data_IF_034446787981
#
_entry.id   IF_034446787981
#
_cell.length_a   1.000
_cell.length_b   1.000
_cell.length_c   1.000
_cell.angle_alpha   90.00
_cell.angle_beta   90.00
_cell.angle_gamma   90.00
#
_symmetry.space_group_name_H-M   'P 1'
#
loop_
_entity.id
_entity.type
_entity.pdbx_description
1 polymer ?
#
# COMPACT_ATOMS: atom_id res chain seq x y z
N UNK A 1 -1.04 -22.57 1.81
CA UNK A 1 -0.19 -21.70 2.41
C UNK A 1 -0.98 -21.64 4.04
N UNK A 2 0.05 -21.59 4.69
CA UNK A 2 -0.23 -21.64 6.07
C UNK A 2 0.55 -20.23 7.18
N UNK A 3 0.15 -20.67 8.34
CA UNK A 3 0.07 -18.93 8.98
C UNK A 3 1.78 -18.94 9.36
N UNK A 4 2.66 -20.40 9.63
CA UNK A 4 4.18 -19.89 9.77
C UNK A 4 5.02 -19.45 8.12
N UNK A 5 4.10 -19.56 7.28
CA UNK A 5 4.63 -18.88 6.17
C UNK A 5 4.74 -17.39 5.38
N UNK A 6 3.74 -16.89 6.58
CA UNK A 6 3.18 -15.36 6.26
C UNK A 6 3.63 -14.84 7.74
N UNK A 7 4.23 -15.21 8.47
CA UNK A 7 4.83 -14.78 9.65
C UNK A 7 6.32 -13.80 9.70
N UNK A 8 6.96 -13.69 8.47
CA UNK A 8 7.99 -13.07 8.55
C UNK A 8 7.65 -12.22 7.53
N UNK A 9 6.35 -11.92 6.96
CA UNK A 9 5.96 -10.52 6.18
C UNK A 9 5.04 -9.90 8.10
N UNK A 10 4.55 -10.71 8.38
CA UNK A 10 3.80 -10.16 9.79
C UNK A 10 4.50 -9.22 10.82
N UNK A 11 6.08 -9.69 10.66
CA UNK A 11 6.63 -9.30 11.65
C UNK A 11 7.43 -7.69 11.10
N UNK A 12 7.44 -8.07 9.79
CA UNK A 12 7.97 -6.69 9.21
C UNK A 12 7.10 -5.69 9.15
N UNK A 13 5.57 -6.30 9.08
CA UNK A 13 4.31 -4.96 9.20
C UNK A 13 4.76 -4.32 10.43
N UNK A 14 4.29 -5.22 11.77
CA UNK A 14 4.27 -4.89 12.94
C UNK A 14 5.79 -3.75 13.80
N UNK A 15 6.75 -4.59 13.10
CA UNK A 15 7.71 -3.55 13.35
C UNK A 15 8.23 -2.15 12.19
N UNK A 16 7.55 -1.64 11.28
CA UNK A 16 7.24 -0.80 10.56
C UNK A 16 6.14 -0.08 10.89
N UNK A 17 5.14 -0.68 11.28
CA UNK A 17 4.12 0.05 12.21
C UNK A 17 4.43 0.73 13.16
N UNK A 18 5.39 -0.26 14.51
CA UNK A 18 6.38 0.19 15.63
C UNK A 18 6.93 1.70 15.87
N UNK A 19 7.48 1.90 14.11
CA UNK A 19 8.73 2.71 14.16
C UNK A 19 7.87 3.83 13.19
N UNK A 20 6.62 3.99 13.32
CA UNK A 20 6.15 5.40 12.06
C UNK A 20 5.18 6.18 13.32
N UNK A 21 6.37 7.47 12.85
CA UNK A 21 6.12 8.09 13.88
C UNK A 21 4.64 9.31 12.66
N UNK A 22 3.97 10.09 13.95
CA UNK A 22 2.81 10.65 13.09
C UNK A 22 2.95 12.11 13.47
N UNK A 23 3.98 12.62 13.76
CA UNK A 23 4.26 14.10 13.85
C UNK A 23 4.08 15.16 13.22
N UNK A 24 4.66 14.70 11.79
CA UNK A 24 4.75 14.94 10.56
C UNK A 24 3.86 14.06 9.17
N UNK A 25 2.87 15.17 8.99
CA UNK A 25 1.79 14.38 7.53
C UNK A 25 1.91 14.95 6.10
N UNK A 26 2.50 14.44 5.20
CA UNK A 26 2.02 15.19 4.11
C UNK A 26 0.86 15.50 3.68
N UNK A 27 0.48 16.46 3.25
CA UNK A 27 -0.76 17.06 2.78
C UNK A 27 -1.64 16.32 1.69
N UNK A 28 -0.99 15.49 1.24
CA UNK A 28 -2.18 14.56 0.49
C UNK A 28 -2.89 13.59 1.21
N UNK A 29 -2.22 13.36 2.32
CA UNK A 29 -2.96 12.07 3.66
C UNK A 29 -4.12 12.66 3.59
N UNK A 30 -4.48 14.02 3.63
CA UNK A 30 -6.10 14.68 3.87
C UNK A 30 -7.12 14.52 3.18
N UNK A 31 -6.46 14.59 1.85
CA UNK A 31 -6.82 15.30 0.37
C UNK A 31 -7.04 13.17 -0.03
N UNK A 32 -6.88 11.94 0.19
CA UNK A 32 -6.89 11.06 -0.02
C UNK A 32 -8.28 10.67 0.48
N UNK A 33 -9.40 10.24 -0.59
CA UNK A 33 -10.64 8.75 -0.35
C UNK A 33 -9.85 7.70 0.48
N UNK A 34 -9.83 7.33 1.51
CA UNK A 34 -9.21 6.41 2.18
C UNK A 34 -10.58 5.21 2.19
N UNK A 35 -11.82 5.20 1.80
CA UNK A 35 -12.94 4.44 1.56
C UNK A 35 -12.71 3.47 0.16
N UNK A 36 -12.35 4.04 -0.86
CA UNK A 36 -12.71 3.21 -2.21
C UNK A 36 -11.64 2.12 -1.83
N UNK A 37 -12.50 1.08 -2.58
CA UNK A 37 -11.69 -0.21 -2.56
C UNK A 37 -10.29 -0.37 -3.25
N UNK A 38 -10.10 0.07 -4.19
CA UNK A 38 -8.98 0.27 -5.05
C UNK A 38 -8.01 1.38 -4.98
N UNK A 39 -6.85 1.81 -4.40
CA UNK A 39 -6.50 3.35 -3.96
C UNK A 39 -5.20 3.15 -4.63
N UNK A 40 -4.53 3.65 -5.70
CA UNK A 40 -3.28 3.59 -5.75
C UNK A 40 -2.25 5.08 -5.97
N UNK A 41 -1.41 5.01 -5.36
CA UNK A 41 -0.54 6.41 -4.73
C UNK A 41 0.86 5.60 -5.35
N UNK A 42 0.96 6.92 -6.62
CA UNK A 42 2.19 7.06 -7.70
C UNK A 42 3.01 8.28 -7.08
N UNK A 43 4.57 8.11 -7.33
CA UNK A 43 5.02 9.11 -6.63
C UNK A 43 6.63 8.81 -6.96
N UNK A 44 7.96 9.74 -6.91
CA UNK A 44 8.89 9.61 -6.93
C UNK A 44 9.65 8.86 -5.86
N UNK A 45 10.51 7.97 -5.82
CA UNK A 45 11.34 7.33 -5.07
C UNK A 45 11.92 8.08 -3.76
N UNK A 46 11.40 7.46 -2.55
CA UNK A 46 11.81 8.82 -1.31
C UNK A 46 10.78 9.48 -1.04
N UNK A 47 9.91 9.84 -1.83
CA UNK A 47 8.80 10.90 -1.91
C UNK A 47 7.69 10.73 -0.31
N UNK A 48 8.09 9.65 0.35
CA UNK A 48 7.24 9.19 1.48
C UNK A 48 5.64 8.41 1.18
N UNK A 49 5.98 7.54 0.47
CA UNK A 49 4.75 6.93 0.05
C UNK A 49 4.30 5.31 1.16
N UNK A 50 5.19 4.76 1.51
CA UNK A 50 5.50 4.33 2.32
C UNK A 50 4.65 4.88 4.24
N UNK A 51 5.25 5.93 4.21
CA UNK A 51 5.18 6.54 5.16
C UNK A 51 3.85 6.71 5.31
N UNK A 52 3.37 7.70 4.68
CA UNK A 52 2.06 8.28 4.36
C UNK A 52 0.28 6.62 4.72
N UNK A 53 0.95 5.24 4.01
CA UNK A 53 0.42 4.45 4.36
C UNK A 53 0.58 3.82 5.98
N UNK A 54 1.78 4.00 6.28
CA UNK A 54 1.58 3.43 7.23
C UNK A 54 1.45 4.47 9.05
N UNK A 55 0.97 5.82 8.53
CA UNK A 55 0.91 6.46 8.87
C UNK A 55 -1.14 6.03 9.15
N UNK A 56 -1.24 6.08 8.18
CA UNK A 56 -2.81 5.84 7.81
C UNK A 56 -3.26 4.72 8.41
N UNK A 57 -2.56 4.06 8.57
CA UNK A 57 -2.68 2.53 9.32
C UNK A 57 -2.49 2.80 10.62
N UNK A 58 -1.64 3.28 11.30
CA UNK A 58 -1.62 3.39 12.55
C UNK A 58 -2.65 4.68 13.50
N UNK A 59 -3.37 5.64 12.10
CA UNK A 59 -4.37 5.97 12.90
C UNK A 59 -5.77 5.77 12.61
N UNK A 60 -5.83 4.90 11.80
CA UNK A 60 -7.25 4.72 11.45
C UNK A 60 -7.90 3.53 11.78
N UNK A 61 -6.73 2.41 12.15
CA UNK A 61 -6.76 0.83 12.50
C UNK A 61 -6.96 0.56 14.00
N UNK A 62 -7.73 0.27 15.01
CA UNK A 62 -7.74 0.58 15.88
C UNK A 62 -6.84 -1.15 16.38
N UNK A 63 -7.36 -2.04 16.01
CA UNK A 63 -6.64 -3.03 15.55
C UNK A 63 -5.78 -3.56 14.33
N UNK A 64 -4.10 -3.41 14.53
CA UNK A 64 -3.82 -3.61 13.42
C UNK A 64 -3.81 -4.87 12.37
N UNK A 65 -4.07 -5.64 13.04
CA UNK A 65 -3.93 -6.96 12.69
C UNK A 65 -5.78 -7.03 11.88
N UNK A 66 -6.06 -6.33 11.97
CA UNK A 66 -7.76 -6.31 10.73
C UNK A 66 -7.01 -5.90 9.09
N UNK A 67 -5.70 -5.68 9.07
CA UNK A 67 -4.83 -4.94 7.89
C UNK A 67 -3.55 -6.01 7.53
N UNK A 68 -2.99 -5.51 6.31
CA UNK A 68 -1.47 -5.92 6.56
C UNK A 68 -0.97 -4.94 5.36
N UNK A 69 0.18 -4.55 5.76
CA UNK A 69 1.10 -4.17 4.53
C UNK A 69 2.09 -4.62 4.27
N UNK A 70 2.50 -4.76 2.80
CA UNK A 70 3.43 -5.78 2.47
C UNK A 70 4.28 -5.09 1.31
N UNK A 71 5.89 -4.90 1.16
CA UNK A 71 6.53 -4.93 0.31
C UNK A 71 6.40 -5.63 -0.61
N UNK A 72 6.25 -5.49 -2.07
CA UNK A 72 6.51 -6.75 -3.04
C UNK A 72 7.80 -6.15 -3.19
N UNK A 73 8.54 -5.41 -3.09
CA UNK A 73 10.61 -5.59 -3.32
C UNK A 73 11.27 -6.92 -1.94
N UNK A 74 10.00 -7.12 -1.40
CA UNK A 74 10.10 -8.58 -0.19
C UNK A 74 11.19 -9.82 -0.94
N UNK A 75 12.18 -10.34 -0.46
CA UNK A 75 13.25 -11.45 -1.38
C UNK A 75 11.90 -12.75 -0.87
N UNK A 76 10.35 -12.31 0.09
CA UNK A 76 9.79 -13.35 0.43
C UNK A 76 8.50 -13.88 -0.83
N UNK A 77 8.92 -12.92 -1.56
CA UNK A 77 8.12 -12.83 -3.08
C UNK A 77 8.82 -13.61 -4.18
N UNK A 78 10.37 -14.15 -3.91
CA UNK A 78 10.61 -14.81 -4.65
C UNK A 78 10.48 -16.44 -4.91
N UNK A 79 9.20 -16.68 -3.83
CA UNK A 79 9.26 -18.18 -3.82
C UNK A 79 7.65 -18.73 -3.09
N UNK A 80 6.80 -17.54 -3.19
CA UNK A 80 5.82 -17.07 -2.51
C UNK A 80 4.88 -16.43 -3.84
N UNK A 81 3.90 -16.79 -4.13
CA UNK A 81 2.46 -16.06 -4.58
C UNK A 81 2.32 -15.04 -4.09
N UNK A 82 2.00 -13.86 -4.69
CA UNK A 82 0.85 -12.96 -4.33
C UNK A 82 -0.53 -13.17 -4.38
N UNK A 83 -1.30 -13.84 -5.64
CA UNK A 83 -2.43 -13.93 -5.75
C UNK A 83 -2.69 -15.15 -4.41
N UNK A 84 -1.79 -16.25 -4.18
CA UNK A 84 -2.45 -16.97 -2.93
C UNK A 84 -2.03 -16.39 -1.43
N UNK A 85 -1.41 -15.40 -1.53
CA UNK A 85 -1.26 -14.62 -0.19
C UNK A 85 -2.51 -13.56 0.31
N UNK A 86 -3.30 -13.18 -0.96
CA UNK A 86 -4.19 -12.62 -0.83
C UNK A 86 -5.54 -13.42 -0.82
N UNK A 87 -5.59 -14.22 -1.17
CA UNK A 87 -6.53 -15.28 -1.02
C UNK A 87 -6.43 -15.88 0.56
N UNK A 88 -5.87 -16.11 0.70
CA UNK A 88 -5.47 -16.81 2.52
C UNK A 88 -5.26 -15.60 3.47
N UNK A 89 -5.14 -14.25 2.82
CA UNK A 89 -5.70 -12.87 4.11
C UNK A 89 -6.85 -12.68 3.96
N UNK A 90 -7.74 -12.54 2.91
CA UNK A 90 -9.13 -12.42 2.95
C UNK A 90 -10.04 -13.74 3.53
N UNK A 91 -9.52 -15.49 3.24
CA UNK A 91 -10.11 -16.48 3.87
C UNK A 91 -10.12 -15.80 5.32
N UNK A 92 -9.08 -15.17 5.83
CA UNK A 92 -8.66 -14.98 7.53
C UNK A 92 -9.07 -13.83 8.06
N UNK A 93 -10.23 -12.61 7.36
CA UNK A 93 -10.90 -12.12 7.70
C UNK A 93 -10.03 -10.52 7.48
N UNK A 94 -8.62 -10.56 6.82
CA UNK A 94 -7.98 -9.53 6.33
C UNK A 94 -9.22 -8.54 5.55
N UNK A 95 -9.49 -7.84 5.87
CA UNK A 95 -10.29 -6.18 5.14
C UNK A 95 -9.57 -5.43 4.36
N UNK A 96 -8.49 -4.74 4.66
CA UNK A 96 -7.68 -4.34 4.01
C UNK A 96 -6.14 -4.69 3.45
N UNK A 97 -5.71 -4.77 2.66
CA UNK A 97 -4.39 -5.06 2.26
C UNK A 97 -3.69 -3.74 1.55
N UNK A 98 -2.30 -3.26 1.90
CA UNK A 98 -1.78 -2.45 1.72
C UNK A 98 -0.25 -3.08 1.17
N UNK A 99 -0.44 -2.73 -0.42
CA UNK A 99 0.75 -3.38 -1.09
C UNK A 99 1.66 -1.98 -1.59
N UNK A 100 2.70 -2.39 -0.82
CA UNK A 100 4.03 -1.28 -1.22
C UNK A 100 4.72 -1.42 -2.49
N UNK A 101 5.24 -0.98 -3.30
CA UNK A 101 6.18 -0.93 -4.37
C UNK A 101 5.65 -2.33 -5.29
N UNK A 102 4.83 -1.95 -6.16
CA UNK A 102 4.00 -2.88 -6.64
C UNK A 102 4.33 -3.38 -7.90
N UNK A 103 4.91 -2.13 -8.40
CA UNK A 103 5.54 -2.21 -9.95
C UNK A 103 7.13 -3.74 -9.93
N UNK A 104 7.32 -4.27 -8.69
CA UNK A 104 8.38 -5.12 -8.27
C UNK A 104 7.61 -6.27 -8.65
N UNK A 105 6.91 -6.65 -8.53
CA UNK A 105 5.81 -7.86 -9.08
C UNK A 105 5.36 -7.78 -10.58
N UNK A 106 5.69 -9.11 -11.02
CA UNK A 106 5.25 -9.13 -12.59
C UNK A 106 3.76 -9.33 -12.76
N UNK A 107 2.84 -8.57 -13.78
CA UNK A 107 1.78 -8.59 -13.78
C UNK A 107 0.77 -8.25 -12.88
N UNK A 108 1.35 -6.98 -12.06
CA UNK A 108 0.37 -6.70 -10.67
C UNK A 108 -0.94 -6.09 -11.34
N UNK A 109 -0.39 -5.53 -12.39
CA UNK A 109 -2.05 -4.69 -12.70
C UNK A 109 -2.82 -5.63 -13.24
N UNK A 110 -2.96 -6.84 -13.86
CA UNK A 110 -3.32 -7.98 -14.45
C UNK A 110 -3.93 -8.74 -12.49
N UNK A 111 -3.42 -8.92 -11.95
CA UNK A 111 -3.55 -9.10 -10.54
C UNK A 111 -4.63 -8.44 -9.80
N UNK A 112 -4.64 -7.18 -9.51
CA UNK A 112 -5.46 -5.79 -8.58
C UNK A 112 -6.96 -5.87 -9.77
N UNK A 113 -6.58 -5.90 -10.86
CA UNK A 113 -7.91 -6.24 -11.50
C UNK A 113 -8.69 -7.38 -11.44
N UNK A 114 -7.85 -8.10 -11.24
CA UNK A 114 -8.66 -9.85 -10.94
C UNK A 114 -9.16 -9.87 -9.30
N UNK A 115 -8.42 -9.18 -8.90
CA UNK A 115 -8.86 -9.35 -7.07
C UNK A 115 -9.84 -8.18 -6.98
N UNK A 116 -9.67 -7.45 -7.65
CA UNK A 116 -10.65 -6.00 -7.56
C UNK A 116 -12.21 -6.90 -8.14
N UNK A 117 -12.53 -7.83 -9.31
CA UNK A 117 -13.38 -8.10 -9.60
C UNK A 117 -14.18 -9.55 -8.82
N UNK A 118 -12.91 -10.41 -8.02
CA UNK A 118 -12.99 -11.75 -7.31
C UNK A 118 -13.66 -11.84 -5.78
N UNK A 119 -13.20 -10.15 -5.10
CA UNK A 119 -13.18 -10.01 -3.93
C UNK A 119 -13.86 -8.88 -3.71
N UNK A 120 -15.15 -8.58 -3.43
CA UNK A 120 -15.69 -7.72 -3.82
C UNK A 120 -15.84 -6.93 -2.66
N UNK A 121 -15.72 -7.54 -1.34
CA UNK A 121 -15.42 -6.67 -0.26
C UNK A 121 -13.74 -6.08 0.25
N UNK A 122 -12.71 -6.81 -0.07
CA UNK A 122 -11.63 -6.31 -0.19
C UNK A 122 -11.11 -4.99 -0.59
N UNK A 123 -10.60 -4.08 0.33
CA UNK A 123 -10.24 -2.76 -0.22
C UNK A 123 -8.72 -3.43 -0.34
N UNK A 124 -7.95 -2.72 -1.61
CA UNK A 124 -6.33 -2.65 -1.75
C UNK A 124 -6.09 -1.44 -1.88
N UNK A 125 -4.76 -0.66 -1.19
CA UNK A 125 -4.21 0.13 -1.18
C UNK A 125 -3.06 -0.09 -1.80
N UNK A 126 -2.24 0.70 -2.93
CA UNK A 126 -1.50 -0.04 -3.68
C UNK A 126 -0.34 1.52 -3.40
N UNK A 127 1.40 1.20 -3.30
CA UNK A 127 1.86 2.29 -4.35
C UNK A 127 2.97 1.70 -5.15
N UNK A 128 3.69 2.71 -5.99
CA UNK A 128 4.26 2.22 -7.19
C UNK A 128 4.74 3.79 -7.34
N UNK A 129 6.26 3.36 -8.16
CA UNK A 129 7.00 4.41 -8.79
C UNK A 129 6.17 5.61 -9.79
N UNK A 130 6.85 6.43 -9.91
CA UNK A 130 5.92 7.65 -10.85
C UNK A 130 6.16 7.12 -11.96
N UNK A 131 5.45 6.80 -13.03
CA UNK A 131 5.38 7.48 -14.93
C UNK A 131 5.72 6.05 -15.27
N UNK A 132 6.57 5.00 -15.13
CA UNK A 132 6.67 4.21 -16.76
C UNK A 132 6.02 3.04 -16.54
N UNK A 133 5.44 2.40 -15.21
CA UNK A 133 5.08 0.98 -14.97
C UNK A 133 3.53 1.34 -14.54
N UNK A 134 3.28 1.95 -14.32
CA UNK A 134 1.68 2.37 -13.88
C UNK A 134 1.27 2.99 -15.06
N UNK A 135 1.86 3.55 -16.23
CA UNK A 135 1.07 3.89 -17.36
C UNK A 135 1.31 3.21 -18.34
N UNK A 136 2.12 1.68 -18.75
CA UNK A 136 2.25 0.48 -19.18
C UNK A 136 1.47 -0.15 -18.81
N UNK A 137 0.68 -0.04 -18.23
CA UNK A 137 0.20 -1.46 -18.34
C UNK A 137 -1.19 -1.25 -19.47
N UNK A 138 -1.34 -1.89 -20.26
CA UNK A 138 -2.23 -1.86 -21.03
C UNK A 138 -3.84 -2.49 -20.91
N UNK A 139 -3.63 -2.37 -19.58
CA UNK A 139 -4.56 -3.04 -18.48
C UNK A 139 -5.37 -1.67 -17.91
N UNK A 140 -6.33 -1.71 -18.16
CA UNK A 140 -6.95 -0.66 -18.02
C UNK A 140 -8.17 -0.87 -16.65
N UNK A 141 -7.26 -0.18 -15.47
CA UNK A 141 -7.84 0.20 -14.18
C UNK A 141 -8.67 1.14 -13.71
N UNK A 142 -8.58 2.02 -15.11
CA UNK A 142 -9.24 3.46 -14.57
C UNK A 142 -10.39 3.87 -14.00
N UNK A 143 -11.34 3.16 -14.32
CA UNK A 143 -13.13 2.43 -13.73
C UNK A 143 -12.95 2.10 -12.61
N UNK A 144 -11.47 1.18 -12.21
CA UNK A 144 -11.89 0.58 -11.08
C UNK A 144 -10.80 1.30 -9.96
N UNK A 145 -10.46 2.07 -9.93
CA UNK A 145 -9.32 2.72 -8.92
C UNK A 145 -9.15 4.26 -8.60
N UNK A 146 -9.00 4.66 -7.97
CA UNK A 146 -8.48 5.66 -7.67
C UNK A 146 -7.38 6.16 -7.38
N UNK A 147 -6.49 6.87 -8.31
CA UNK A 147 -5.10 6.99 -8.44
C UNK A 147 -4.67 8.69 -7.79
N UNK A 148 -3.77 8.69 -6.89
CA UNK A 148 -3.32 9.68 -6.31
C UNK A 148 -1.73 9.87 -6.87
N UNK A 149 -1.27 10.97 -6.89
CA UNK A 149 0.02 11.23 -6.89
C UNK A 149 0.93 11.99 -5.70
N UNK A 150 1.44 11.51 -4.92
CA UNK A 150 2.49 12.10 -4.21
C UNK A 150 3.93 12.77 -4.92
N UNK A 151 4.22 13.84 -4.85
CA UNK A 151 4.99 14.98 -5.30
C UNK A 151 5.87 14.64 -4.55
N UNK A 152 7.22 15.25 -4.83
CA UNK A 152 8.27 15.70 -3.74
C UNK A 152 7.93 16.59 -3.05
N UNK A 153 8.69 16.50 -1.77
CA UNK A 153 8.08 17.29 -0.59
C UNK A 153 8.24 18.86 -0.60
N UNK A 154 7.35 19.84 -0.80
CA UNK A 154 6.89 21.73 -0.88
C UNK A 154 8.00 21.89 0.04
N UNK A 155 8.22 23.52 -0.55
CA UNK A 155 8.72 23.65 0.61
C UNK A 155 8.12 24.10 1.72
N UNK A 156 6.83 24.46 1.77
CA UNK A 156 6.04 23.93 2.87
C UNK A 156 5.92 23.30 3.70
N UNK A 157 5.78 22.12 3.32
CA UNK A 157 6.16 20.91 4.21
C UNK A 157 7.56 20.10 4.86
N UNK A 158 8.24 20.64 4.08
CA UNK A 158 9.64 20.88 4.44
C UNK A 158 9.82 21.83 5.55
N UNK A 159 9.71 23.18 5.86
CA UNK A 159 9.66 23.72 6.53
C UNK A 159 8.93 22.90 7.86
N UNK A 160 7.84 22.90 7.54
CA UNK A 160 6.55 21.95 8.87
C UNK A 160 7.42 20.92 9.51
N UNK A 161 7.96 20.18 8.72
CA UNK A 161 8.89 18.75 8.58
C UNK A 161 10.33 19.55 9.73
N UNK A 162 10.50 20.65 9.61
CA UNK A 162 12.18 20.64 10.11
C UNK A 162 11.66 21.68 11.74
N UNK A 163 11.05 22.42 11.41
CA UNK A 163 10.19 23.60 12.02
C UNK A 163 9.27 22.85 13.19
N UNK A 164 8.69 21.66 13.04
CA UNK A 164 7.34 21.10 13.80
C UNK A 164 6.18 22.45 14.30
N UNK A 165 6.18 22.97 12.44
CA UNK A 165 4.91 24.04 13.07
C UNK A 165 3.97 23.29 11.96
#
# INVERSE_FOLDING_TARGET
MDQNSILPLINIYHRRLATTNLDFKRFLHEQINWDVRLLGIKGPRGAGKTTLILQHIKETFSNPDDTIWVSLDNLWFQNNSLPELIDYLYTHGISTIFLDEVHKYKGWAQLLKNVYDSYPDLKIVYTGSSILEIDNSKIDLSRRQSLYTLPEMSFREYIGLVCNI
#
